data_IF_197902712798
#
_entry.id   IF_197902712798
#
_cell.length_a   1.000
_cell.length_b   1.000
_cell.length_c   1.000
_cell.angle_alpha   90.00
_cell.angle_beta   90.00
_cell.angle_gamma   90.00
#
_symmetry.space_group_name_H-M   'P 1'
#
loop_
_entity.id
_entity.type
_entity.pdbx_description
1 polymer ?
#
# COMPACT_ATOMS: atom_id res chain seq x y z
N UNK A 1 -9.20 -9.45 10.56
CA UNK A 1 -8.23 -8.78 10.23
C UNK A 1 -8.91 -7.83 9.12
N UNK A 2 -9.47 -6.57 8.83
CA UNK A 2 -10.39 -6.25 7.80
C UNK A 2 -9.31 -5.89 6.46
N UNK A 3 -9.60 -6.27 5.13
CA UNK A 3 -8.68 -5.98 4.43
C UNK A 3 -9.48 -5.44 3.56
N UNK A 4 -9.28 -4.15 2.62
CA UNK A 4 -9.87 -3.68 1.44
C UNK A 4 -9.10 -3.21 0.78
N UNK A 5 -9.19 -3.95 -0.60
CA UNK A 5 -8.65 -3.88 -1.70
C UNK A 5 -9.58 -2.93 -2.42
N UNK A 6 -8.77 -1.52 -3.22
CA UNK A 6 -9.06 -0.63 -3.66
C UNK A 6 -7.88 -0.22 -4.79
N UNK A 7 -9.02 0.52 -5.36
CA UNK A 7 -8.03 0.89 -7.21
C UNK A 7 -8.03 2.44 -6.91
N UNK A 8 -6.75 2.52 -7.12
CA UNK A 8 -6.51 4.47 -7.49
C UNK A 8 -6.14 4.69 -8.98
N UNK A 9 -6.41 3.51 -9.79
CA UNK A 9 -6.09 3.94 -10.93
C UNK A 9 -7.23 3.18 -12.07
N UNK A 10 -7.02 3.76 -13.45
CA UNK A 10 -7.44 2.77 -14.12
C UNK A 10 -6.83 1.75 -14.29
N UNK A 11 -5.80 1.46 -14.63
CA UNK A 11 -4.98 0.63 -14.92
C UNK A 11 -5.27 -1.30 -14.31
N UNK A 12 -5.54 -2.28 -14.27
CA UNK A 12 -5.15 -3.60 -13.83
C UNK A 12 -4.26 -3.27 -12.56
N UNK A 13 -2.98 -3.13 -12.66
CA UNK A 13 -2.23 -3.06 -11.28
C UNK A 13 -2.21 -1.95 -11.00
N UNK A 14 -3.11 -1.15 -10.89
CA UNK A 14 -3.11 0.39 -10.06
C UNK A 14 -3.99 -0.01 -8.74
N UNK A 15 -3.72 -0.65 -8.16
CA UNK A 15 -4.92 -1.10 -6.38
C UNK A 15 -4.21 -1.25 -5.44
N UNK A 16 -4.45 -1.32 -4.35
CA UNK A 16 -3.73 -1.50 -2.92
C UNK A 16 -4.85 -1.94 -2.04
N UNK A 17 -4.22 -2.82 -1.04
CA UNK A 17 -4.87 -3.39 -0.11
C UNK A 17 -4.24 -2.69 1.17
N UNK A 18 -5.72 -2.26 1.78
CA UNK A 18 -5.45 -1.55 3.25
C UNK A 18 -5.72 -2.42 3.89
N UNK A 19 -4.68 -3.12 5.19
CA UNK A 19 -4.85 -3.43 6.30
C UNK A 19 -5.04 -2.50 7.41
N UNK A 20 -6.22 -2.43 7.91
CA UNK A 20 -6.80 -1.97 9.12
C UNK A 20 -5.68 -2.60 10.25
N UNK A 21 -5.31 -1.90 11.50
CA UNK A 21 -5.23 -2.98 12.86
C UNK A 21 -6.33 -3.56 13.22
N UNK A 22 -6.68 -4.38 14.10
CA UNK A 22 -8.07 -4.79 15.14
C UNK A 22 -7.89 -3.57 16.26
N UNK A 23 -9.21 -3.57 16.44
CA UNK A 23 -9.64 -2.51 17.49
C UNK A 23 -9.52 -3.38 18.97
N UNK A 24 -8.79 -2.35 19.91
CA UNK A 24 -8.47 -0.78 19.72
C UNK A 24 -6.55 -1.11 19.28
N UNK A 25 -6.50 0.19 18.51
CA UNK A 25 -4.93 0.36 18.18
C UNK A 25 -4.52 1.16 19.52
N UNK A 26 -3.11 0.72 20.36
CA UNK A 26 -2.42 1.37 21.43
C UNK A 26 -2.06 2.85 20.39
N UNK A 27 -2.00 3.41 18.65
CA UNK A 27 -1.54 4.01 17.83
C UNK A 27 -2.32 5.18 18.12
N UNK A 28 -3.86 4.80 17.95
CA UNK A 28 -5.07 5.40 17.78
C UNK A 28 -5.43 6.87 18.05
N UNK A 29 -5.18 8.09 17.33
CA UNK A 29 -5.46 9.64 18.06
C UNK A 29 -6.93 9.84 17.23
N UNK A 30 -7.11 11.57 17.13
CA UNK A 30 -8.24 11.83 16.57
C UNK A 30 -7.67 12.14 15.42
N UNK A 31 -6.81 11.86 14.81
CA UNK A 31 -6.43 11.42 13.18
C UNK A 31 -6.49 10.34 12.86
N UNK A 32 -6.59 9.24 13.34
CA UNK A 32 -6.41 7.83 13.05
C UNK A 32 -5.11 7.11 13.46
N UNK A 33 -5.35 5.86 12.63
CA UNK A 33 -3.68 5.25 12.86
C UNK A 33 -2.66 5.45 11.90
N UNK A 34 -1.56 5.59 12.42
CA UNK A 34 -0.37 5.56 11.64
C UNK A 34 -0.26 4.26 10.46
N UNK A 35 0.17 4.56 9.40
CA UNK A 35 0.23 4.03 7.97
C UNK A 35 1.25 3.63 7.49
N UNK A 36 1.94 2.48 7.37
CA UNK A 36 3.38 1.81 6.28
C UNK A 36 2.88 1.34 5.07
N UNK A 37 3.16 2.01 4.18
CA UNK A 37 2.87 1.98 2.92
C UNK A 37 4.14 1.21 2.40
N UNK A 38 3.62 -0.14 1.99
CA UNK A 38 4.66 -1.60 1.69
C UNK A 38 5.00 -1.77 -0.02
N UNK A 39 5.70 -1.57 -0.22
CA UNK A 39 6.40 -1.94 -1.95
C UNK A 39 6.93 -2.68 -2.20
N UNK A 40 6.43 -4.01 -3.12
CA UNK A 40 7.01 -5.67 -2.80
C UNK A 40 8.31 -5.41 -4.04
N UNK A 41 8.88 -6.17 -3.68
CA UNK A 41 10.00 -6.87 -4.60
C UNK A 41 9.84 -6.91 -5.64
N UNK A 42 10.96 -7.85 -6.65
CA UNK A 42 10.90 -9.15 -8.00
C UNK A 42 11.47 -8.51 -8.82
N UNK A 43 12.35 -7.51 -9.02
CA UNK A 43 12.87 -7.14 -9.69
C UNK A 43 11.91 -6.59 -11.30
N UNK A 44 10.83 -5.84 -10.62
CA UNK A 44 9.50 -5.70 -11.82
C UNK A 44 9.15 -6.81 -12.86
N UNK A 45 9.05 -7.90 -12.12
CA UNK A 45 8.80 -8.65 -12.84
C UNK A 45 7.24 -9.25 -12.62
N UNK A 46 6.38 -9.48 -13.59
CA UNK A 46 4.88 -9.09 -12.88
C UNK A 46 4.46 -10.78 -12.53
N UNK A 47 5.19 -11.82 -12.17
CA UNK A 47 4.82 -12.85 -11.53
C UNK A 47 4.85 -12.81 -10.17
N UNK A 48 5.31 -11.66 -9.08
CA UNK A 48 5.70 -11.10 -8.24
C UNK A 48 4.86 -10.02 -8.13
N UNK A 49 3.75 -10.07 -6.66
CA UNK A 49 2.63 -8.93 -6.27
C UNK A 49 3.03 -8.63 -5.25
N UNK A 50 2.09 -8.01 -4.81
CA UNK A 50 1.83 -7.32 -3.61
C UNK A 50 1.80 -8.62 -2.39
N UNK A 51 0.88 -9.86 -3.32
CA UNK A 51 0.84 -10.98 -1.92
C UNK A 51 2.43 -11.14 -1.42
N UNK A 52 3.60 -10.66 -1.88
CA UNK A 52 4.31 -10.59 -1.33
C UNK A 52 4.69 -10.13 0.04
N UNK A 53 3.96 -9.05 0.65
CA UNK A 53 4.10 -8.42 1.49
C UNK A 53 3.03 -8.94 2.52
N UNK A 54 2.30 -9.78 2.12
CA UNK A 54 1.02 -10.21 2.82
C UNK A 54 1.70 -10.03 4.62
N UNK A 55 2.90 -11.20 4.70
CA UNK A 55 3.36 -11.73 5.81
C UNK A 55 3.89 -10.07 6.83
N UNK A 56 4.38 -9.41 6.44
CA UNK A 56 4.64 -7.97 6.78
C UNK A 56 3.26 -7.53 7.57
N UNK A 57 2.45 -7.26 5.96
CA UNK A 57 1.32 -6.33 6.12
C UNK A 57 0.55 -7.27 7.69
N UNK A 58 0.20 -8.52 7.99
CA UNK A 58 -0.25 -9.17 8.89
C UNK A 58 0.50 -8.95 10.45
N UNK A 59 2.00 -8.63 10.08
CA UNK A 59 2.81 -8.44 11.53
C UNK A 59 2.49 -6.93 11.95
N UNK A 60 1.84 -5.58 10.80
CA UNK A 60 2.10 -4.56 11.43
C UNK A 60 0.82 -4.37 11.40
N UNK A 61 -0.21 -4.65 11.05
CA UNK A 61 -1.65 -5.48 11.98
C UNK A 61 -1.93 -5.50 13.45
N UNK A 62 -1.58 -6.57 13.39
CA UNK A 62 -0.78 -7.30 14.74
C UNK A 62 -0.45 -6.12 15.97
N UNK A 63 0.72 -5.36 15.26
CA UNK A 63 1.43 -4.30 16.22
C UNK A 63 -0.10 -3.40 16.49
N UNK A 64 -0.39 -3.44 15.69
CA UNK A 64 -1.40 -1.64 16.13
C UNK A 64 -1.09 -0.52 14.79
N UNK A 65 -0.54 -0.95 13.32
CA UNK A 65 -0.03 -0.09 12.68
C UNK A 65 -0.82 -0.79 11.36
N UNK A 66 -1.56 0.19 10.72
CA UNK A 66 -2.11 0.20 9.44
C UNK A 66 -0.90 0.09 7.95
N UNK A 67 -1.26 -1.11 7.22
CA UNK A 67 -0.09 -0.94 5.80
C UNK A 67 -1.36 -0.70 4.91
N UNK A 68 -0.53 -0.14 3.48
CA UNK A 68 -0.65 0.39 2.47
C UNK A 68 0.04 -0.48 1.52
N UNK A 69 -0.31 -1.75 1.14
CA UNK A 69 0.07 -2.57 0.64
C UNK A 69 -0.11 -2.45 -1.24
N UNK A 70 0.82 -1.87 -1.83
CA UNK A 70 0.47 -1.45 -3.18
C UNK A 70 0.60 -2.29 -4.07
N UNK A 71 0.43 -2.21 -5.31
CA UNK A 71 0.73 -3.08 -6.66
C UNK A 71 1.02 -1.56 -7.38
N UNK A 72 1.80 -1.86 -8.54
CA UNK A 72 1.98 -0.86 -9.34
C UNK A 72 2.87 -1.28 -10.76
N UNK A 73 2.83 -0.16 -11.78
CA UNK A 73 3.41 -0.89 -12.73
C UNK A 73 4.57 -1.82 -12.88
N UNK A 74 4.67 -2.27 -13.28
CA UNK A 74 6.41 -3.77 -13.45
C UNK A 74 6.56 -3.89 -14.80
N UNK A 75 8.03 -4.06 -15.08
CA UNK A 75 8.78 -3.94 -15.97
C UNK A 75 7.74 -5.13 -17.33
N UNK A 76 7.26 -6.10 -17.30
CA UNK A 76 6.47 -6.35 -18.15
C UNK A 76 4.75 -6.75 -17.91
N UNK A 77 4.51 -5.37 -17.15
CA UNK A 77 2.86 -4.37 -17.75
C UNK A 77 3.57 -3.82 -19.15
N UNK A 78 4.45 -3.21 -19.33
CA UNK A 78 4.88 -2.46 -20.38
C UNK A 78 6.22 -2.52 -20.96
N UNK A 79 6.74 -1.59 -21.84
CA UNK A 79 8.16 -1.34 -22.61
C UNK A 79 9.13 -0.22 -22.09
N UNK A 80 9.89 0.04 -22.87
CA UNK A 80 10.52 1.26 -22.57
C UNK A 80 9.49 2.21 -21.59
N UNK A 81 11.21 2.70 -20.51
CA UNK A 81 10.51 3.99 -19.79
C UNK A 81 9.35 3.57 -18.59
N UNK A 82 9.25 1.86 -18.74
CA UNK A 82 8.40 1.75 -17.52
C UNK A 82 8.80 1.94 -15.86
N UNK A 83 10.19 2.11 -15.73
CA UNK A 83 10.16 2.44 -14.27
C UNK A 83 9.97 3.98 -14.31
N UNK A 84 9.86 4.93 -14.41
CA UNK A 84 9.39 6.29 -14.56
C UNK A 84 7.94 6.13 -14.16
N UNK A 85 7.00 4.73 -14.90
CA UNK A 85 5.79 4.57 -14.81
C UNK A 85 5.35 3.94 -13.28
N UNK A 86 6.69 3.29 -13.14
CA UNK A 86 5.86 2.40 -11.64
C UNK A 86 6.09 3.58 -10.51
N UNK A 87 7.38 4.24 -10.95
CA UNK A 87 7.69 5.68 -9.63
C UNK A 87 6.24 6.81 -9.30
N UNK A 88 5.76 6.99 -10.93
CA UNK A 88 4.48 7.76 -10.80
C UNK A 88 3.68 7.01 -10.15
N UNK A 89 3.50 5.58 -10.19
CA UNK A 89 2.46 4.75 -10.03
C UNK A 89 2.60 4.59 -8.46
N UNK A 90 3.79 4.47 -8.04
CA UNK A 90 3.81 4.46 -6.47
C UNK A 90 3.97 5.62 -5.71
N UNK A 91 4.27 7.16 -6.82
CA UNK A 91 3.72 8.82 -6.05
C UNK A 91 1.87 8.84 -5.94
N UNK A 92 1.15 7.94 -6.80
CA UNK A 92 -0.23 8.11 -6.96
C UNK A 92 -0.60 7.32 -5.60
N UNK A 93 -0.21 6.03 -5.62
CA UNK A 93 -0.23 5.62 -4.59
C UNK A 93 -0.36 6.17 -3.34
N UNK A 94 0.34 6.44 -3.01
CA UNK A 94 0.94 7.70 -1.74
C UNK A 94 -0.21 8.43 -1.50
N UNK A 95 -0.53 9.34 -2.84
CA UNK A 95 -1.16 10.60 -2.62
C UNK A 95 -2.44 10.11 -2.33
N UNK A 96 -2.99 8.75 -2.54
CA UNK A 96 -4.21 8.13 -2.48
C UNK A 96 -4.77 8.23 -0.78
N UNK A 97 -3.04 7.47 -0.57
CA UNK A 97 -3.43 7.29 1.23
C UNK A 97 -4.20 8.13 1.63
N UNK A 98 -3.42 9.59 1.48
CA UNK A 98 -3.58 10.73 2.13
C UNK A 98 -4.71 11.27 2.33
N UNK A 99 -5.92 10.39 1.16
CA UNK A 99 -7.22 10.94 1.64
C UNK A 99 -7.83 9.81 1.99
N UNK A 100 -7.64 8.97 2.50
CA UNK A 100 -8.41 7.58 2.63
C UNK A 100 -8.63 8.18 4.99
N UNK A 101 -10.12 8.18 4.86
CA UNK A 101 -10.32 7.84 6.68
C UNK A 101 -9.86 7.09 7.44
N UNK A 102 -9.35 7.07 8.67
CA UNK A 102 -8.83 6.53 9.17
C UNK A 102 -7.34 6.62 9.35
N UNK A 103 -6.91 7.43 9.00
CA UNK A 103 -5.27 7.48 8.69
C UNK A 103 -4.83 8.09 9.19
N UNK A 104 -3.43 8.62 10.03
CA UNK A 104 -2.85 9.54 9.69
C UNK A 104 -1.36 9.48 9.67
N UNK A 105 -1.64 10.68 8.02
CA UNK A 105 -0.96 10.53 6.78
C UNK A 105 0.36 11.31 7.49
N UNK A 106 0.20 11.78 8.66
CA UNK A 106 1.85 12.66 9.22
C UNK A 106 2.66 12.06 10.04
N UNK A 107 2.10 10.66 10.55
CA UNK A 107 2.84 9.59 11.54
C UNK A 107 2.86 8.54 10.26
N UNK A 108 2.98 8.64 9.12
CA UNK A 108 2.59 7.40 8.15
C UNK A 108 4.19 7.79 6.98
N UNK A 109 4.50 6.02 6.70
CA UNK A 109 5.87 6.37 5.94
C UNK A 109 6.04 5.23 4.93
N UNK A 110 6.71 5.07 3.96
CA UNK A 110 7.00 4.21 3.35
C UNK A 110 8.54 3.42 3.64
#
# INVERSE_FOLDING_TARGET
>A
MPIDRMQWGAEPWQYADLHMPDEPSPFQNDHGVPCIMLIHGGFWKTEYTSDLMQPIANALSDAGVASWNIEFRRWEDGDEGVWMDTLSDVLRAWGQLALLPGIDITRSMV
#
